data_IF_188261555611
#
_entry.id   IF_188261555611
#
_cell.length_a   1.000
_cell.length_b   1.000
_cell.length_c   1.000
_cell.angle_alpha   90.00
_cell.angle_beta   90.00
_cell.angle_gamma   90.00
#
_symmetry.space_group_name_H-M   'P 1'
#
loop_
_entity.id
_entity.type
_entity.pdbx_description
1 polymer ?
#
# COMPACT_ATOMS: atom_id res chain seq x y z
N UNK A 1 4.51 -25.32 13.26
CA UNK A 1 5.26 -23.93 12.74
C UNK A 1 3.67 -23.35 12.29
N UNK A 2 2.92 -22.37 12.17
CA UNK A 2 2.13 -21.59 11.98
C UNK A 2 2.37 -20.39 10.49
N UNK A 3 2.45 -21.05 9.30
CA UNK A 3 2.60 -20.01 8.40
C UNK A 3 1.73 -18.94 7.74
N UNK A 4 0.50 -18.73 8.58
CA UNK A 4 -0.65 -17.83 8.23
C UNK A 4 0.23 -16.88 8.56
N UNK A 5 -0.56 -15.76 7.59
CA UNK A 5 -0.98 -14.46 8.48
C UNK A 5 -1.37 -13.62 9.77
N UNK A 6 -0.49 -12.96 10.21
CA UNK A 6 -1.11 -12.50 11.60
C UNK A 6 -2.49 -11.89 11.41
N UNK A 7 -2.97 -11.80 12.51
CA UNK A 7 -4.71 -10.97 12.32
C UNK A 7 -4.06 -9.75 11.67
N UNK A 8 -2.97 -9.02 12.05
CA UNK A 8 -3.13 -7.97 11.68
C UNK A 8 -2.22 -7.87 10.15
N UNK A 9 -1.72 -8.21 9.92
CA UNK A 9 -1.15 -8.34 8.57
C UNK A 9 -2.14 -8.57 7.90
N UNK A 10 -3.32 -9.60 7.47
CA UNK A 10 -4.76 -10.04 7.08
C UNK A 10 -5.87 -9.04 7.34
N UNK A 11 -5.98 -8.02 8.21
CA UNK A 11 -6.07 -6.40 8.32
C UNK A 11 -5.46 -5.67 7.32
N UNK A 12 -3.90 -5.52 7.30
CA UNK A 12 -4.06 -4.58 6.69
C UNK A 12 -4.09 -5.09 5.01
N UNK A 13 -4.15 -6.29 4.42
CA UNK A 13 -4.31 -7.06 3.27
C UNK A 13 -6.04 -6.51 2.70
N UNK A 14 -6.24 -6.98 3.69
CA UNK A 14 -8.20 -6.51 3.29
C UNK A 14 -8.29 -5.03 3.29
N UNK A 15 -7.45 -3.83 3.92
CA UNK A 15 -7.73 -2.44 3.84
C UNK A 15 -7.02 -2.54 2.60
N UNK A 16 -5.63 -2.65 2.30
CA UNK A 16 -4.62 -2.34 1.07
C UNK A 16 -6.16 -2.47 -0.43
N UNK A 17 -6.27 -3.82 -0.26
CA UNK A 17 -7.61 -4.48 -1.21
C UNK A 17 -8.28 -3.30 -1.32
N UNK A 18 -9.47 -3.03 -0.54
CA UNK A 18 -10.13 -1.48 -0.99
C UNK A 18 -9.81 -0.60 -1.29
N UNK A 19 -9.02 -0.10 -0.55
CA UNK A 19 -8.29 1.23 -0.99
C UNK A 19 -7.59 0.81 -2.54
N UNK A 20 -7.02 0.24 -2.41
CA UNK A 20 -6.80 0.25 -4.33
C UNK A 20 -7.43 -0.03 -5.46
N UNK A 21 -8.63 -0.92 -4.70
CA UNK A 21 -10.03 -1.00 -5.83
C UNK A 21 -10.56 0.10 -6.20
N UNK A 22 -10.66 1.03 -5.29
CA UNK A 22 -11.75 2.26 -5.43
C UNK A 22 -10.44 3.69 -5.85
N UNK A 23 -9.06 3.40 -5.75
CA UNK A 23 -8.29 4.48 -6.19
C UNK A 23 -6.96 4.36 -7.11
N UNK A 24 -7.21 3.04 -7.50
CA UNK A 24 -6.09 2.59 -8.72
C UNK A 24 -6.74 1.78 -9.79
N UNK A 25 -8.20 2.61 -10.44
CA UNK A 25 -8.60 2.00 -11.52
C UNK A 25 -7.28 1.83 -12.53
N UNK A 26 -8.11 0.56 -13.60
CA UNK A 26 -7.11 0.22 -15.03
C UNK A 26 -7.00 1.61 -16.44
N UNK A 27 -7.87 2.80 -15.63
CA UNK A 27 -8.17 4.11 -16.65
C UNK A 27 -7.08 5.10 -15.82
N UNK A 28 -6.83 5.06 -14.90
CA UNK A 28 -6.30 5.78 -13.63
C UNK A 28 -4.84 5.46 -14.28
N UNK A 29 -4.79 4.12 -13.87
CA UNK A 29 -3.28 3.73 -14.28
C UNK A 29 -2.58 3.73 -15.75
N UNK A 30 -3.88 3.81 -16.99
CA UNK A 30 -3.19 3.86 -17.83
C UNK A 30 -3.31 5.42 -18.15
N UNK A 31 -4.01 6.46 -18.01
CA UNK A 31 -3.63 7.77 -18.09
C UNK A 31 -1.70 7.77 -17.55
N UNK A 32 -1.37 7.47 -16.42
CA UNK A 32 -0.42 8.20 -15.85
C UNK A 32 0.95 7.26 -16.95
N UNK A 33 0.77 5.86 -17.31
CA UNK A 33 1.47 5.18 -18.20
C UNK A 33 1.48 6.27 -19.58
N UNK A 34 0.36 7.01 -20.13
CA UNK A 34 0.62 7.70 -21.06
C UNK A 34 0.92 9.22 -20.99
N UNK A 35 2.25 9.51 -20.12
CA UNK A 35 2.71 10.35 -19.49
C UNK A 35 3.95 9.96 -19.33
N UNK A 36 4.99 11.26 -18.76
CA UNK A 36 6.08 11.25 -18.52
C UNK A 36 5.98 10.89 -17.02
N UNK A 37 5.08 11.10 -16.20
CA UNK A 37 5.25 11.13 -15.10
C UNK A 37 5.57 9.77 -14.36
N UNK A 38 6.59 9.64 -13.29
CA UNK A 38 7.53 8.38 -12.95
C UNK A 38 6.24 7.37 -12.32
N UNK A 39 5.01 8.14 -12.01
CA UNK A 39 4.07 7.47 -10.59
C UNK A 39 2.99 8.63 -10.80
N UNK A 40 1.83 7.76 -9.94
CA UNK A 40 0.69 8.11 -9.81
C UNK A 40 0.65 9.10 -8.14
N UNK A 41 1.47 10.53 -7.84
CA UNK A 41 1.90 11.19 -6.83
C UNK A 41 0.24 11.09 -5.76
N UNK A 42 -0.57 10.95 -6.40
CA UNK A 42 -1.65 11.22 -5.43
C UNK A 42 -2.29 10.12 -5.04
N UNK A 43 -2.03 8.87 -5.11
CA UNK A 43 -2.16 7.55 -4.97
C UNK A 43 -1.38 7.32 -3.98
N UNK A 44 0.11 7.76 -4.48
CA UNK A 44 1.21 7.19 -3.32
C UNK A 44 1.20 7.70 -2.20
N UNK A 45 0.73 9.24 -2.40
CA UNK A 45 0.49 10.17 -0.68
C UNK A 45 -0.39 9.00 -0.18
N UNK A 46 -1.88 8.88 -1.14
CA UNK A 46 -3.38 8.31 -0.14
C UNK A 46 -2.68 7.09 0.57
N UNK A 47 -1.70 5.90 0.06
CA UNK A 47 -0.72 4.53 0.48
C UNK A 47 0.00 4.94 1.85
N UNK A 48 0.69 6.63 1.95
CA UNK A 48 1.78 6.90 2.78
C UNK A 48 0.37 7.68 4.20
N UNK A 49 -0.39 8.02 3.83
CA UNK A 49 -1.33 8.73 4.79
C UNK A 49 -1.94 7.05 5.48
N UNK A 50 -2.08 6.30 4.83
CA UNK A 50 -2.48 4.76 5.69
C UNK A 50 -1.10 4.12 6.20
N UNK A 51 0.25 4.47 6.39
CA UNK A 51 1.09 4.35 6.95
C UNK A 51 1.94 3.13 6.15
N UNK A 52 1.43 2.67 5.02
CA UNK A 52 1.73 1.22 4.52
C UNK A 52 3.43 1.53 3.87
N UNK A 53 4.00 2.24 3.89
CA UNK A 53 5.55 2.77 3.75
C UNK A 53 5.97 2.08 4.74
N UNK A 54 5.83 1.71 5.93
CA UNK A 54 6.82 1.73 7.14
C UNK A 54 6.35 0.36 7.34
N UNK A 55 5.50 -0.89 6.44
CA UNK A 55 4.85 -1.82 6.83
C UNK A 55 6.31 -2.93 6.75
N UNK A 56 7.15 -2.86 5.87
CA UNK A 56 8.40 -4.32 6.54
C UNK A 56 9.20 -3.36 7.27
N UNK A 57 9.21 -1.80 7.66
CA UNK A 57 10.56 -1.50 8.76
C UNK A 57 10.36 -2.22 9.79
N UNK A 58 11.18 -2.04 10.69
CA UNK A 58 11.43 -2.51 11.55
C UNK A 58 10.90 -0.77 13.33
N UNK A 59 10.41 -1.36 13.98
CA UNK A 59 9.67 -0.38 15.00
C UNK A 59 11.02 0.86 15.37
N UNK A 60 11.75 0.30 15.17
CA UNK A 60 12.75 1.28 15.72
C UNK A 60 13.28 2.40 15.08
N UNK A 61 12.57 2.45 13.43
CA UNK A 61 12.80 3.06 12.51
C UNK A 61 11.60 3.90 12.57
N UNK A 62 10.33 3.59 13.69
CA UNK A 62 9.60 3.79 13.25
C UNK A 62 8.20 3.13 12.45
N UNK A 63 8.74 1.76 11.66
CA UNK A 63 7.71 0.81 11.34
C UNK A 63 6.71 -0.02 11.76
N UNK A 64 6.00 -0.97 11.04
CA UNK A 64 5.32 -1.56 11.90
C UNK A 64 5.73 -3.17 11.49
N UNK A 65 7.10 -3.62 11.40
CA UNK A 65 7.70 -4.88 11.47
C UNK A 65 6.98 -5.97 11.07
N UNK A 66 6.36 -5.72 9.83
CA UNK A 66 5.54 -6.95 9.58
C UNK A 66 6.35 -7.81 8.51
N UNK A 67 7.56 -8.05 8.47
CA UNK A 67 8.32 -8.53 7.55
C UNK A 67 9.43 -8.96 8.59
#
# INVERSE_FOLDING_TARGET
MDFDFSPDQKALRDQARKFLAEHASSTRVRRILETDTPYDAELWHGMAEMGWMGTAIPEAYGGAGFG
#
